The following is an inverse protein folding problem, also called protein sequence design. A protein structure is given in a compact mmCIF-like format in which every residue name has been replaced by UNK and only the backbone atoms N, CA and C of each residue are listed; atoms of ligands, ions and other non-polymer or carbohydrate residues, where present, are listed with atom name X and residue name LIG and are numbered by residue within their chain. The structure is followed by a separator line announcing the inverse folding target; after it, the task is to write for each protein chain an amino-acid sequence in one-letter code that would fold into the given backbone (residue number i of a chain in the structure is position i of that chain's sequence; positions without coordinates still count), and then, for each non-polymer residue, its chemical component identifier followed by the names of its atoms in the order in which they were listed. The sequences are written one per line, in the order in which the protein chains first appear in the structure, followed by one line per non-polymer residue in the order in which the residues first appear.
data_IF_435602042145
#
_entry.id   IF_435602042145
#
_cell.length_a   1.000
_cell.length_b   1.000
_cell.length_c   1.000
_cell.angle_alpha   90.00
_cell.angle_beta   90.00
_cell.angle_gamma   90.00
#
_symmetry.space_group_name_H-M   'P 1'
#
loop_
_entity.id
_entity.type
_entity.pdbx_description
1 polymer ?
#
# COMPACT_ATOMS: atom_id res chain seq x y z
N UNK A 1 5.52 25.56 9.87
CA UNK A 1 5.61 24.09 9.63
C UNK A 1 4.35 24.18 9.02
N UNK A 2 4.18 23.93 7.75
CA UNK A 2 3.07 23.30 6.80
C UNK A 2 2.58 21.85 7.12
N UNK A 3 1.63 21.29 7.60
CA UNK A 3 1.26 20.09 7.70
C UNK A 3 0.05 19.80 7.57
N UNK A 4 -0.09 18.83 6.19
CA UNK A 4 -1.36 18.54 5.50
C UNK A 4 -1.23 16.93 5.52
N UNK A 5 -2.38 16.41 5.69
CA UNK A 5 -3.27 15.15 6.01
C UNK A 5 -4.36 15.08 5.52
N UNK A 6 -4.36 14.29 4.38
CA UNK A 6 -5.28 13.42 3.28
C UNK A 6 -5.47 11.98 4.03
N UNK A 7 -7.04 11.74 3.37
CA UNK A 7 -7.33 10.19 3.47
C UNK A 7 -7.82 9.93 2.76
N UNK A 8 -7.18 8.60 2.37
CA UNK A 8 -7.77 7.82 0.99
C UNK A 8 -8.42 6.34 0.73
N UNK A 9 -9.25 6.22 0.39
CA UNK A 9 -9.87 5.45 0.34
C UNK A 9 -9.61 4.14 -0.77
N UNK A 10 -9.45 2.80 -0.65
CA UNK A 10 -9.20 2.16 -1.81
C UNK A 10 -9.90 0.50 -1.80
N UNK A 11 -10.18 0.40 -3.02
CA UNK A 11 -11.03 -0.88 -3.12
C UNK A 11 -10.28 -2.03 -3.36
N UNK A 12 -10.27 -2.90 -2.66
CA UNK A 12 -9.62 -4.34 -2.85
C UNK A 12 -9.83 -5.31 -3.02
N UNK A 13 -9.46 -6.64 -3.96
CA UNK A 13 -10.05 -7.62 -4.71
C UNK A 13 -9.84 -8.46 -3.02
N UNK A 14 -9.18 -8.59 -1.83
CA UNK A 14 -8.39 -9.66 -1.18
C UNK A 14 -7.41 -9.97 -1.43
N UNK A 15 -6.91 -11.07 -0.57
CA UNK A 15 -5.67 -12.03 -1.00
C UNK A 15 -4.50 -11.58 -1.43
N UNK A 16 -3.83 -10.65 -0.67
CA UNK A 16 -2.69 -9.95 -1.31
C UNK A 16 -2.93 -9.07 -2.23
N UNK A 17 -4.25 -8.51 -2.45
CA UNK A 17 -4.23 -7.44 -3.85
C UNK A 17 -3.23 -6.17 -3.84
N UNK A 18 -2.68 -6.39 -4.74
CA UNK A 18 -1.72 -4.83 -4.44
C UNK A 18 -2.15 -3.72 -5.39
N UNK A 19 -1.95 -2.85 -5.07
CA UNK A 19 -2.97 -1.73 -5.15
C UNK A 19 -1.36 -0.59 -5.53
N UNK A 20 -1.12 0.30 -6.75
CA UNK A 20 -0.23 1.11 -6.79
C UNK A 20 -0.94 2.40 -6.11
N UNK A 21 -0.11 3.19 -5.15
CA UNK A 21 -0.26 4.63 -4.66
C UNK A 21 0.56 5.77 -5.37
N UNK A 22 1.27 5.84 -6.40
CA UNK A 22 2.51 6.44 -6.56
C UNK A 22 1.53 7.39 -6.95
N UNK A 23 0.69 7.52 -7.87
CA UNK A 23 0.15 8.38 -9.10
C UNK A 23 -0.84 9.31 -8.13
N UNK A 24 -1.62 8.55 -6.99
CA UNK A 24 -2.50 9.35 -6.12
C UNK A 24 -1.64 9.96 -4.94
N UNK A 25 -0.96 9.73 -4.55
CA UNK A 25 0.69 10.56 -3.59
C UNK A 25 1.05 11.44 -4.10
N UNK A 26 1.53 11.30 -5.79
CA UNK A 26 2.13 12.17 -6.45
C UNK A 26 1.23 13.28 -6.18
N UNK A 27 0.11 13.49 -7.18
CA UNK A 27 -0.86 14.29 -7.24
C UNK A 27 -1.67 14.71 -5.85
N UNK A 28 -1.38 14.28 -4.54
CA UNK A 28 -1.76 14.85 -3.51
C UNK A 28 -0.37 16.11 -2.87
N UNK A 29 1.13 15.42 -3.56
CA UNK A 29 2.18 16.34 -2.51
C UNK A 29 1.90 17.76 -3.54
N UNK A 30 1.62 17.45 -5.32
CA UNK A 30 1.75 18.16 -6.28
C UNK A 30 0.59 19.58 -5.85
N UNK A 31 -0.70 18.71 -5.57
CA UNK A 31 -1.90 19.91 -4.86
C UNK A 31 -1.38 20.56 -3.45
N UNK A 32 -0.96 20.11 -2.37
CA UNK A 32 -0.12 20.64 -1.65
C UNK A 32 0.49 21.64 -2.07
N UNK A 33 1.02 21.90 -2.78
CA UNK A 33 2.31 22.73 -2.93
C UNK A 33 2.98 23.71 -2.04
N UNK A 34 3.83 22.38 -1.46
CA UNK A 34 5.05 22.15 -0.66
C UNK A 34 6.42 21.90 -2.06
N UNK A 35 7.13 22.56 -1.78
CA UNK A 35 8.46 22.14 -2.79
C UNK A 35 9.45 21.21 -2.49
N UNK A 36 9.29 21.05 -0.69
CA UNK A 36 10.22 20.57 -0.26
C UNK A 36 9.86 19.50 1.34
N UNK A 37 9.93 18.61 1.64
CA UNK A 37 9.31 18.15 3.12
C UNK A 37 9.42 16.80 3.03
N UNK A 38 8.79 16.15 4.23
CA UNK A 38 8.61 14.58 4.21
C UNK A 38 7.06 14.38 4.25
N UNK A 39 6.59 12.45 3.00
CA UNK A 39 5.54 12.27 2.83
C UNK A 39 5.65 11.35 4.14
N UNK A 40 4.71 11.22 4.81
CA UNK A 40 4.44 9.58 5.88
C UNK A 40 3.16 9.23 5.32
N UNK A 41 3.38 8.03 4.90
CA UNK A 41 1.83 7.02 4.15
C UNK A 41 1.85 5.82 5.38
N UNK A 42 0.37 6.20 5.65
CA UNK A 42 0.13 5.33 7.09
C UNK A 42 -1.17 4.32 6.63
N UNK A 43 -1.22 3.17 6.86
CA UNK A 43 -2.29 2.17 6.80
C UNK A 43 -2.92 1.91 7.82
N UNK A 44 -4.35 2.50 7.54
CA UNK A 44 -5.48 2.38 9.15
C UNK A 44 -6.01 0.74 9.34
N UNK A 45 -5.20 0.42 10.05
CA UNK A 45 -5.14 -1.50 10.37
C UNK A 45 -4.17 -2.35 10.41
N UNK A 46 -5.11 -3.59 10.78
CA UNK A 46 -3.37 -4.46 10.93
C UNK A 46 -3.74 -5.37 9.77
N UNK A 47 -4.04 -5.46 8.79
CA UNK A 47 -4.21 -6.85 7.65
C UNK A 47 -4.10 -5.82 6.43
N UNK A 48 -3.28 -4.55 6.36
CA UNK A 48 -2.71 -3.92 4.77
C UNK A 48 -1.06 -3.66 5.26
N UNK A 49 -0.28 -3.67 4.21
CA UNK A 49 0.95 -3.06 4.72
C UNK A 49 1.63 -2.08 3.14
N UNK A 50 2.06 -0.75 3.55
CA UNK A 50 2.79 0.07 2.93
C UNK A 50 4.22 -0.43 2.58
N UNK A 51 4.50 -0.44 1.28
CA UNK A 51 6.12 -1.09 0.86
C UNK A 51 5.94 -0.44 -0.65
N UNK A 52 7.52 -0.49 -0.93
CA UNK A 52 7.52 -0.09 -1.91
C UNK A 52 8.39 -0.51 -2.95
N UNK A 53 8.15 -1.10 -4.18
CA UNK A 53 8.25 -2.30 -5.10
C UNK A 53 8.20 -1.68 -6.55
N UNK A 54 8.96 -2.60 -7.64
CA UNK A 54 8.51 -2.42 -8.69
C UNK A 54 7.14 -3.02 -9.37
N UNK A 55 6.53 -2.01 -9.45
CA UNK A 55 5.12 -2.08 -9.83
C UNK A 55 4.63 -2.88 -11.61
N UNK A 56 5.25 -3.99 -11.28
CA UNK A 56 5.28 -4.82 -13.21
C UNK A 56 4.40 -6.35 -12.74
N UNK A 57 3.87 -7.04 -13.70
CA UNK A 57 2.68 -7.90 -13.83
C UNK A 57 3.05 -9.08 -13.00
N UNK A 58 5.00 -9.93 -13.30
CA UNK A 58 5.32 -10.56 -12.77
C UNK A 58 5.22 -10.98 -11.19
N UNK A 59 5.84 -9.55 -10.89
CA UNK A 59 5.86 -9.16 -8.98
C UNK A 59 4.31 -9.27 -8.83
N UNK A 60 3.66 -8.15 -9.50
CA UNK A 60 2.07 -8.49 -9.09
C UNK A 60 1.29 -10.08 -8.51
N UNK A 61 2.12 -11.04 -9.32
CA UNK A 61 1.81 -12.50 -9.36
C UNK A 61 3.01 -13.19 -8.18
N UNK A 62 4.09 -13.24 -8.19
CA UNK A 62 5.53 -13.59 -7.52
C UNK A 62 5.17 -12.91 -5.85
N UNK A 63 4.77 -11.90 -5.54
CA UNK A 63 4.30 -11.08 -3.86
C UNK A 63 3.67 -12.33 -3.57
N UNK A 64 2.21 -12.04 -3.82
CA UNK A 64 0.96 -12.94 -3.65
C UNK A 64 1.24 -14.40 -3.09
N UNK A 65 1.96 -14.85 -4.10
CA UNK A 65 2.59 -16.20 -4.55
C UNK A 65 3.27 -16.63 -2.97
N UNK A 66 4.65 -16.02 -2.66
CA UNK A 66 5.48 -15.54 -1.56
C UNK A 66 4.58 -15.57 -0.11
N UNK A 67 3.70 -14.64 -0.15
CA UNK A 67 2.96 -14.55 1.05
C UNK A 67 2.28 -15.22 0.83
N UNK A 68 1.25 -15.97 0.00
CA UNK A 68 0.70 -17.43 0.70
C UNK A 68 1.54 -18.71 0.78
N UNK A 69 2.58 -19.07 0.23
CA UNK A 69 3.79 -19.96 0.91
C UNK A 69 3.77 -19.38 1.99
N UNK A 70 3.99 -18.77 2.90
CA UNK A 70 4.66 -17.95 3.80
C UNK A 70 3.94 -18.37 4.98
N UNK A 71 2.76 -17.86 4.59
CA UNK A 71 2.06 -16.92 5.75
C UNK A 71 -0.08 -18.12 5.07
N UNK A 72 0.52 -19.18 4.59
CA UNK A 72 -0.90 -19.91 4.14
C UNK A 72 -2.58 -19.50 4.76
N UNK A 73 -3.09 -18.98 3.87
CA UNK A 73 -4.41 -18.33 4.22
C UNK A 73 -5.54 -19.56 4.25
N UNK A 74 -5.12 -20.47 4.06
CA UNK A 74 -5.91 -21.89 4.17
C UNK A 74 -5.52 -22.59 5.39
N UNK A 75 -4.56 -22.43 6.60
CA UNK A 75 -4.32 -23.12 7.63
C UNK A 75 -5.19 -22.21 8.68
N UNK A 76 -5.30 -23.22 9.45
CA UNK A 76 -5.93 -22.69 10.98
C UNK A 76 -4.74 -21.86 11.79
N UNK A 77 -4.85 -20.76 12.25
CA UNK A 77 -4.54 -20.03 12.82
C UNK A 77 -5.35 -19.85 14.47
N UNK A 78 -4.89 -19.66 15.27
CA UNK A 78 -5.69 -19.54 16.91
C UNK A 78 -5.82 -18.06 16.65
N UNK A 79 -5.29 -16.97 16.27
CA UNK A 79 -5.86 -15.64 16.01
C UNK A 79 -7.29 -15.92 15.50
#
# INVERSE_FOLDING_TARGET
MKIITENHIFKTKGNSDIVNLTDRLFESFENSGLINGNVTVFSVGSTASISTIEYEPGLKKDLPEILEKLIPSAKKYFH
#
